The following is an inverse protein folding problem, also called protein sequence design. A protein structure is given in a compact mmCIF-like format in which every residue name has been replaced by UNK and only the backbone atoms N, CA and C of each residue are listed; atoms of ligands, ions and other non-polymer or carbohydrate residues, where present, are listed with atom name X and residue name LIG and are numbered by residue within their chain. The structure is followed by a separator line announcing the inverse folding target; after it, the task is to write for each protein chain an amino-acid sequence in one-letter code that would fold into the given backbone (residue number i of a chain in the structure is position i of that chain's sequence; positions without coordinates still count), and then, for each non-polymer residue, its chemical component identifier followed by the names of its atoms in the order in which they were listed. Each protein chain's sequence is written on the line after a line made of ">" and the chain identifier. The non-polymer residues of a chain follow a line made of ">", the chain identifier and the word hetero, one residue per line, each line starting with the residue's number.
data_IF_184285715774
#
_entry.id   IF_184285715774
#
_cell.length_a   1.000
_cell.length_b   1.000
_cell.length_c   1.000
_cell.angle_alpha   90.00
_cell.angle_beta   90.00
_cell.angle_gamma   90.00
#
_symmetry.space_group_name_H-M   'P 1'
#
loop_
_entity.id
_entity.type
_entity.pdbx_description
1 polymer ?
#
# COMPACT_ATOMS: atom_id res chain seq x y z
N UNK A 1 37.92 -10.18 42.78
CA UNK A 1 36.73 -11.44 42.66
C UNK A 1 35.38 -10.35 42.52
N UNK A 2 35.71 -8.63 42.46
CA UNK A 2 34.63 -8.33 42.40
C UNK A 2 34.24 -7.14 41.27
N UNK A 3 35.04 -7.98 40.06
CA UNK A 3 35.40 -6.73 39.26
C UNK A 3 33.84 -8.09 38.14
N UNK A 4 34.39 -8.89 38.09
CA UNK A 4 33.63 -9.48 37.03
C UNK A 4 32.07 -9.60 37.55
N UNK A 5 32.23 -9.39 39.09
CA UNK A 5 29.99 -9.29 38.95
C UNK A 5 29.55 -8.07 38.69
N UNK A 6 30.35 -6.86 38.68
CA UNK A 6 29.94 -5.51 38.46
C UNK A 6 29.23 -5.68 36.90
N UNK A 7 30.21 -6.49 36.19
CA UNK A 7 30.14 -6.33 34.69
C UNK A 7 29.22 -7.01 34.22
N UNK A 8 28.39 -8.23 35.08
CA UNK A 8 27.38 -9.06 34.38
C UNK A 8 26.21 -8.49 35.47
N UNK A 9 26.39 -7.57 36.59
CA UNK A 9 24.89 -7.00 36.75
C UNK A 9 24.82 -5.60 36.38
N UNK A 10 25.76 -5.03 35.54
CA UNK A 10 25.35 -4.08 34.52
C UNK A 10 25.05 -4.57 32.84
N UNK A 11 25.25 -5.64 32.43
CA UNK A 11 25.00 -6.34 31.68
C UNK A 11 23.42 -7.00 31.52
N UNK A 12 22.96 -7.31 32.75
CA UNK A 12 21.94 -7.38 33.23
C UNK A 12 20.82 -6.58 33.10
N UNK A 13 21.14 -5.11 33.64
CA UNK A 13 20.77 -3.97 33.45
C UNK A 13 20.05 -3.48 32.41
N UNK A 14 21.36 -3.71 31.33
CA UNK A 14 21.06 -3.20 30.26
C UNK A 14 19.85 -4.02 29.35
N UNK A 15 20.09 -5.11 29.22
CA UNK A 15 19.00 -6.39 29.06
C UNK A 15 17.79 -5.84 29.29
N UNK A 16 17.70 -5.38 30.47
CA UNK A 16 15.87 -5.30 30.83
C UNK A 16 16.13 -3.83 30.61
N UNK A 17 16.86 -3.15 30.47
CA UNK A 17 16.46 -1.83 29.86
C UNK A 17 16.28 -1.50 28.18
N UNK A 18 17.05 -2.59 27.53
CA UNK A 18 16.63 -2.71 25.74
C UNK A 18 15.57 -3.46 26.08
N UNK A 19 15.33 -4.26 26.40
CA UNK A 19 13.63 -4.85 26.40
C UNK A 19 12.53 -3.79 26.59
N UNK A 20 12.60 -3.10 27.63
CA UNK A 20 11.73 -1.65 27.80
C UNK A 20 12.15 -0.64 27.26
N UNK A 21 12.89 -0.69 26.24
CA UNK A 21 12.85 0.48 25.75
C UNK A 21 12.62 0.08 23.80
N UNK A 22 12.25 -1.23 23.68
CA UNK A 22 11.50 -1.51 22.41
C UNK A 22 10.11 -1.48 22.86
N UNK A 23 9.79 -1.73 24.01
CA UNK A 23 7.64 -1.50 24.51
C UNK A 23 8.17 0.39 24.42
N UNK A 24 8.96 1.10 25.07
CA UNK A 24 8.05 2.41 24.61
C UNK A 24 8.60 3.10 23.61
N UNK A 25 9.59 2.23 22.34
CA UNK A 25 9.87 2.73 20.70
C UNK A 25 8.27 2.02 20.64
N UNK A 26 7.75 1.12 20.64
CA UNK A 26 7.14 0.85 19.63
C UNK A 26 5.61 1.63 20.25
N UNK A 27 5.13 1.40 21.36
CA UNK A 27 4.43 2.45 21.89
C UNK A 27 4.22 4.33 21.51
N UNK A 28 5.55 4.43 20.81
CA UNK A 28 5.55 5.86 20.46
C UNK A 28 5.27 5.63 18.78
N UNK A 29 5.84 4.86 18.11
CA UNK A 29 5.36 4.57 16.78
C UNK A 29 4.20 4.25 16.17
N UNK A 30 3.21 3.65 17.15
CA UNK A 30 1.96 3.21 17.05
C UNK A 30 0.89 4.52 17.30
N UNK A 31 1.81 5.39 18.42
CA UNK A 31 1.02 6.46 18.28
C UNK A 31 1.41 7.71 17.55
N UNK A 32 2.62 7.82 16.82
CA UNK A 32 3.17 8.72 15.64
C UNK A 32 2.29 7.97 14.36
N UNK A 33 1.87 6.68 14.11
CA UNK A 33 1.39 6.57 12.72
C UNK A 33 -0.61 7.29 13.11
N UNK A 34 -0.90 7.05 14.23
CA UNK A 34 -2.40 7.38 14.22
C UNK A 34 -2.15 8.78 14.09
N UNK A 35 -1.20 10.00 14.93
CA UNK A 35 -1.12 11.13 15.16
C UNK A 35 -1.23 11.79 13.44
N UNK A 36 -0.59 10.77 12.30
CA UNK A 36 -0.12 11.17 11.00
C UNK A 36 -1.22 11.43 10.03
N UNK A 37 -2.52 10.30 10.72
CA UNK A 37 -3.41 9.81 10.52
C UNK A 37 -4.65 11.03 10.10
N UNK A 38 -4.30 12.24 11.15
CA UNK A 38 -5.29 13.32 11.59
C UNK A 38 -6.56 12.88 12.33
N UNK A 39 -6.18 12.41 13.40
CA UNK A 39 -7.29 11.88 14.72
C UNK A 39 -8.17 12.64 15.09
N UNK A 40 -9.22 12.74 15.72
CA UNK A 40 -10.10 13.95 16.42
C UNK A 40 -9.14 14.57 17.65
N UNK A 41 -9.36 15.75 17.98
CA UNK A 41 -8.36 16.70 18.77
C UNK A 41 -8.54 16.23 20.25
N UNK A 42 -9.48 15.07 20.92
CA UNK A 42 -9.39 14.46 22.30
C UNK A 42 -8.38 13.49 22.50
N UNK A 43 -8.35 13.04 21.00
CA UNK A 43 -7.06 11.86 20.59
C UNK A 43 -5.91 12.36 20.56
N UNK A 44 -5.92 12.97 19.56
CA UNK A 44 -4.35 13.83 19.11
C UNK A 44 -3.79 14.53 20.49
N UNK A 45 -4.14 15.07 21.74
CA UNK A 45 -3.82 15.37 22.64
C UNK A 45 -3.19 13.79 23.63
N UNK A 46 -4.15 13.03 23.59
CA UNK A 46 -3.86 11.55 23.99
C UNK A 46 -2.78 10.92 23.90
N UNK A 47 -2.29 10.73 22.20
CA UNK A 47 -1.28 10.46 21.55
C UNK A 47 0.18 11.12 22.15
N UNK A 48 -0.07 12.36 21.60
CA UNK A 48 0.94 13.51 21.67
C UNK A 48 1.55 13.38 23.08
N UNK A 49 0.55 12.79 24.25
CA UNK A 49 0.97 12.97 25.58
C UNK A 49 1.47 11.32 25.52
N UNK A 50 0.98 10.50 25.30
CA UNK A 50 1.72 8.52 25.10
C UNK A 50 3.07 8.96 24.68
N UNK A 51 2.97 9.78 23.44
CA UNK A 51 4.56 9.95 22.98
C UNK A 51 5.46 10.75 24.13
N UNK A 52 5.48 11.47 24.33
CA UNK A 52 6.10 12.34 25.68
C UNK A 52 6.40 11.56 26.73
N UNK A 53 5.61 10.84 27.65
CA UNK A 53 5.94 9.82 28.26
C UNK A 53 6.67 8.82 27.84
N UNK A 54 6.48 8.13 26.73
CA UNK A 54 7.50 6.92 26.49
C UNK A 54 8.44 7.50 26.02
N UNK A 55 9.01 8.63 25.57
CA UNK A 55 10.48 9.54 25.57
C UNK A 55 10.92 10.02 26.89
N UNK A 56 9.76 10.43 27.79
CA UNK A 56 10.55 11.06 29.36
C UNK A 56 11.14 9.86 30.20
N UNK A 57 10.03 8.56 29.54
CA UNK A 57 10.92 7.20 30.16
C UNK A 57 11.83 6.76 30.38
N UNK A 58 12.33 7.03 28.45
CA UNK A 58 13.63 6.49 28.07
C UNK A 58 14.67 6.91 28.31
N UNK A 59 14.25 8.31 28.72
CA UNK A 59 15.38 9.21 29.09
C UNK A 59 15.50 9.04 30.31
N UNK A 60 14.67 9.00 30.77
CA UNK A 60 14.43 8.79 32.77
C UNK A 60 15.46 7.37 32.88
N UNK A 61 15.34 6.50 32.58
CA UNK A 61 15.65 4.99 32.38
C UNK A 61 17.28 4.89 31.84
N UNK A 62 17.66 5.78 30.58
CA UNK A 62 18.74 5.73 30.50
C UNK A 62 19.58 6.57 31.05
N UNK A 63 19.46 7.08 32.17
CA UNK A 63 20.28 8.20 33.08
C UNK A 63 20.30 7.05 34.41
N UNK A 64 19.29 5.92 34.80
CA UNK A 64 20.13 5.25 35.92
C UNK A 64 21.05 4.35 35.08
N UNK A 65 20.90 4.04 34.16
CA UNK A 65 22.50 3.54 33.67
C UNK A 65 23.49 3.96 33.09
N UNK A 66 23.36 5.11 33.40
CA UNK A 66 24.53 6.19 32.82
C UNK A 66 24.58 6.11 31.02
N UNK A 67 23.42 5.81 30.40
CA UNK A 67 23.39 6.08 29.30
C UNK A 67 23.27 7.27 28.73
N UNK A 68 24.22 8.43 29.06
CA UNK A 68 24.10 9.52 28.52
C UNK A 68 24.03 10.31 26.96
N UNK A 69 24.12 9.18 26.14
CA UNK A 69 23.61 9.88 25.17
C UNK A 69 22.56 9.65 24.27
N UNK A 70 21.53 8.34 25.29
CA UNK A 70 20.41 8.40 25.09
C UNK A 70 19.67 9.35 25.69
N UNK A 71 19.72 9.08 26.95
CA UNK A 71 19.46 10.43 28.08
C UNK A 71 19.30 11.53 27.11
N UNK A 72 20.39 11.96 27.00
CA UNK A 72 20.35 13.68 25.77
C UNK A 72 19.53 13.38 24.88
N UNK A 73 19.68 12.40 23.96
CA UNK A 73 18.50 12.27 22.71
C UNK A 73 16.98 12.30 23.16
N UNK A 74 17.01 11.60 24.16
CA UNK A 74 15.67 11.64 24.44
C UNK A 74 14.72 12.90 25.10
N UNK A 75 15.60 13.58 26.21
CA UNK A 75 15.54 14.95 26.26
C UNK A 75 15.09 16.23 25.18
N UNK A 76 15.88 16.04 24.40
CA UNK A 76 15.94 16.98 23.17
C UNK A 76 15.01 17.07 22.38
N UNK A 77 14.16 15.57 22.70
CA UNK A 77 12.56 15.48 21.89
C UNK A 77 11.70 15.51 21.94
N UNK A 78 11.35 16.31 23.72
CA UNK A 78 10.29 16.68 24.75
C UNK A 78 9.86 18.55 23.77
N UNK A 79 10.79 18.86 23.42
CA UNK A 79 10.47 20.34 22.48
C UNK A 79 9.34 20.47 21.33
N UNK A 80 9.79 19.43 20.92
CA UNK A 80 9.46 19.13 19.12
C UNK A 80 7.89 18.31 19.19
N UNK A 81 7.82 17.52 20.63
CA UNK A 81 6.87 16.87 21.17
C UNK A 81 5.46 18.06 21.45
N UNK A 82 5.97 18.98 22.13
CA UNK A 82 5.22 19.86 22.46
C UNK A 82 4.59 20.97 21.49
N UNK A 83 5.43 20.93 20.66
CA UNK A 83 5.03 21.83 19.08
C UNK A 83 4.04 21.10 18.50
N UNK A 84 3.94 19.62 18.36
CA UNK A 84 2.92 18.67 17.94
C UNK A 84 1.64 18.55 18.70
N UNK A 85 1.79 19.08 19.81
CA UNK A 85 1.05 18.34 20.95
C UNK A 85 -0.49 19.20 20.89
N UNK A 86 -0.55 20.97 20.52
CA UNK A 86 -2.01 21.13 19.70
C UNK A 86 -2.32 21.01 19.21
N UNK A 87 -3.94 20.83 18.91
CA UNK A 87 -4.67 20.25 17.79
C UNK A 87 -4.73 21.35 17.19
N UNK A 88 -4.58 22.83 17.48
CA UNK A 88 -5.46 23.68 16.73
C UNK A 88 -4.30 24.60 15.95
N UNK A 89 -3.02 24.44 16.11
CA UNK A 89 -2.00 24.78 15.40
C UNK A 89 -2.12 23.98 14.38
N UNK A 90 -2.33 24.64 13.22
CA UNK A 90 -1.66 23.81 12.04
C UNK A 90 -0.30 23.02 12.09
N UNK A 91 0.22 22.02 12.02
CA UNK A 91 0.77 20.72 12.66
C UNK A 91 1.70 21.30 11.24
N UNK A 92 2.81 21.88 10.70
CA UNK A 92 3.99 22.15 9.08
C UNK A 92 4.25 20.46 9.14
N UNK A 93 4.05 20.51 8.29
CA UNK A 93 4.82 18.68 8.09
C UNK A 93 6.79 18.86 8.17
N UNK A 94 7.11 19.85 8.54
CA UNK A 94 8.34 20.11 8.59
C UNK A 94 8.39 19.96 10.42
N UNK A 95 7.53 20.52 11.25
CA UNK A 95 7.42 20.20 12.42
C UNK A 95 7.18 18.37 12.86
N UNK A 96 6.46 17.80 12.62
CA UNK A 96 6.52 16.19 12.23
C UNK A 96 7.43 15.79 11.76
N UNK A 97 8.29 16.41 10.71
CA UNK A 97 9.70 15.42 10.09
C UNK A 97 10.81 15.66 10.52
N UNK A 98 10.96 17.06 12.19
CA UNK A 98 11.31 17.10 12.56
C UNK A 98 11.81 15.96 14.17
N UNK A 99 10.64 16.11 14.32
CA UNK A 99 9.97 15.11 15.22
C UNK A 99 10.28 13.40 14.95
N UNK A 100 10.38 13.22 13.68
CA UNK A 100 10.45 11.67 13.45
C UNK A 100 11.98 11.69 13.63
N UNK A 101 12.80 12.75 13.20
CA UNK A 101 14.13 12.95 12.86
C UNK A 101 14.46 12.62 14.00
N UNK A 102 14.03 13.24 15.25
CA UNK A 102 14.70 13.39 16.88
C UNK A 102 14.54 11.83 17.45
N UNK A 103 13.39 11.07 17.07
CA UNK A 103 13.13 9.66 17.17
C UNK A 103 14.25 9.00 16.63
N UNK A 104 14.66 9.16 15.42
CA UNK A 104 15.47 8.39 14.52
C UNK A 104 17.27 8.90 15.64
N UNK A 105 17.33 9.56 16.17
CA UNK A 105 18.44 10.10 17.14
C UNK A 105 18.80 9.05 18.37
N UNK A 106 17.20 9.22 18.76
CA UNK A 106 16.74 8.08 19.52
C UNK A 106 17.48 6.79 19.64
N UNK A 107 17.36 6.34 18.51
CA UNK A 107 17.55 5.07 17.92
C UNK A 107 18.48 4.49 17.29
N UNK A 108 19.19 5.64 16.96
CA UNK A 108 21.00 5.64 16.72
C UNK A 108 21.47 5.73 18.03
N UNK A 109 21.40 6.67 18.99
CA UNK A 109 21.46 6.43 19.98
C UNK A 109 21.89 4.76 21.15
N UNK A 110 20.51 4.55 21.02
CA UNK A 110 20.40 3.16 21.91
C UNK A 110 21.32 1.83 20.80
N UNK A 111 21.19 2.27 20.08
CA UNK A 111 21.88 1.15 18.78
C UNK A 111 23.16 1.49 19.07
N UNK A 112 23.70 2.17 19.13
CA UNK A 112 25.50 2.59 19.93
C UNK A 112 25.64 2.45 21.33
N UNK A 113 24.43 2.97 22.09
CA UNK A 113 25.04 2.71 22.92
C UNK A 113 24.69 0.98 24.13
N UNK A 114 23.81 0.14 23.08
CA UNK A 114 23.53 -1.10 23.82
C UNK A 114 24.13 -1.69 23.11
N UNK A 115 24.81 -1.64 21.76
CA UNK A 115 25.15 -2.86 20.21
C UNK A 115 23.45 -3.88 19.92
N UNK A 116 22.55 -3.55 20.27
CA UNK A 116 21.67 -3.55 19.99
C UNK A 116 20.76 -3.17 19.10
N UNK A 117 20.38 -3.86 17.49
CA UNK A 117 19.74 -2.90 16.87
C UNK A 117 18.27 -3.22 16.70
N UNK A 118 17.51 -1.75 17.17
CA UNK A 118 16.20 -2.04 17.69
C UNK A 118 15.19 -2.23 16.50
N UNK A 119 15.08 -2.99 15.51
CA UNK A 119 14.80 -3.44 14.67
C UNK A 119 13.00 -3.24 14.76
N UNK A 120 12.84 -2.04 14.42
CA UNK A 120 11.47 -1.86 13.74
C UNK A 120 11.19 -2.69 12.67
N UNK A 121 10.53 -3.89 12.76
CA UNK A 121 9.95 -4.27 11.17
C UNK A 121 9.38 -3.20 10.60
N UNK A 122 10.25 -2.78 9.54
CA UNK A 122 10.09 -1.58 9.22
C UNK A 122 11.16 -0.54 9.20
N UNK A 123 12.28 -0.92 9.30
CA UNK A 123 13.76 -0.03 9.38
C UNK A 123 14.72 -0.62 8.47
N UNK A 124 14.85 -1.70 7.85
CA UNK A 124 16.31 -1.53 6.92
C UNK A 124 15.79 -1.29 5.40
N UNK A 125 15.83 0.59 5.63
CA UNK A 125 16.09 0.92 4.44
C UNK A 125 16.72 2.42 4.62
N UNK A 126 17.26 2.82 5.86
CA UNK A 126 17.69 3.91 6.19
C UNK A 126 19.08 4.20 6.26
N UNK A 127 20.34 3.52 6.04
CA UNK A 127 21.40 3.61 6.06
C UNK A 127 21.65 3.72 3.99
N UNK A 128 21.73 5.42 3.76
CA UNK A 128 21.99 4.77 1.87
C UNK A 128 21.15 5.00 1.37
N UNK A 129 20.37 6.09 1.44
CA UNK A 129 19.47 7.17 0.03
C UNK A 129 18.87 8.18 0.97
N UNK A 130 19.29 9.61 0.61
CA UNK A 130 18.70 10.29 0.93
C UNK A 130 17.27 10.14 -0.05
N UNK A 131 16.34 10.48 0.48
CA UNK A 131 15.31 10.37 0.12
C UNK A 131 14.86 11.13 -1.26
N UNK A 132 15.05 10.61 -2.71
CA UNK A 132 15.54 11.35 -3.98
C UNK A 132 13.68 11.97 -3.77
N UNK A 133 13.76 13.34 -3.91
CA UNK A 133 12.38 14.17 -3.97
C UNK A 133 12.79 14.85 -5.07
N UNK A 134 11.19 14.88 -5.86
CA UNK A 134 10.94 15.60 -7.14
C UNK A 134 10.09 16.86 -6.67
N UNK A 135 10.58 17.94 -6.98
CA UNK A 135 9.51 19.07 -6.94
C UNK A 135 8.31 18.62 -7.83
N UNK A 136 6.95 18.56 -7.52
CA UNK A 136 5.74 18.15 -7.79
C UNK A 136 5.27 19.14 -8.78
N UNK A 137 5.78 20.16 -9.42
CA UNK A 137 5.99 20.84 -10.58
C UNK A 137 6.20 19.89 -11.99
N UNK A 138 7.94 19.68 -11.42
CA UNK A 138 8.71 18.87 -12.19
C UNK A 138 8.27 17.44 -12.96
N UNK A 139 7.39 16.68 -11.70
CA UNK A 139 6.76 15.47 -12.10
C UNK A 139 5.37 15.59 -12.90
N UNK A 140 4.95 17.00 -12.33
CA UNK A 140 3.73 17.52 -13.49
C UNK A 140 3.78 17.53 -14.71
N UNK A 141 4.58 18.30 -15.01
CA UNK A 141 5.35 18.83 -16.40
C UNK A 141 5.77 17.13 -17.20
N UNK A 142 6.35 16.81 -16.92
CA UNK A 142 7.07 15.26 -17.40
C UNK A 142 5.43 14.59 -17.28
N UNK A 143 5.04 14.00 -16.39
CA UNK A 143 3.87 13.42 -16.59
C UNK A 143 2.67 14.23 -18.10
N UNK A 144 2.20 15.34 -17.88
CA UNK A 144 1.73 16.27 -19.31
C UNK A 144 2.48 15.74 -20.80
N UNK A 145 3.58 15.77 -20.23
CA UNK A 145 4.46 15.51 -21.51
C UNK A 145 4.65 14.03 -22.04
N UNK A 146 4.56 12.98 -20.97
CA UNK A 146 4.07 11.75 -21.46
C UNK A 146 2.28 11.62 -21.96
N UNK A 147 1.76 12.28 -21.65
CA UNK A 147 0.68 12.25 -21.75
C UNK A 147 -0.10 12.82 -23.18
N UNK A 148 0.91 13.94 -23.81
CA UNK A 148 0.84 14.02 -25.25
C UNK A 148 1.35 13.35 -25.87
N UNK A 149 2.65 12.58 -25.48
CA UNK A 149 2.70 11.54 -26.62
C UNK A 149 1.70 10.29 -26.29
N UNK A 150 1.04 10.03 -25.78
CA UNK A 150 0.18 9.30 -25.30
C UNK A 150 -1.12 9.21 -26.59
N UNK A 151 -1.44 10.78 -26.18
CA UNK A 151 -2.49 11.21 -27.20
C UNK A 151 -2.21 11.53 -28.21
N UNK A 152 -0.88 11.40 -28.76
CA UNK A 152 -0.46 11.30 -30.11
C UNK A 152 -0.60 9.99 -30.91
N UNK A 153 -0.09 8.84 -29.86
CA UNK A 153 -0.14 7.57 -30.09
C UNK A 153 -1.44 6.58 -30.37
N UNK A 154 -2.43 6.97 -29.68
CA UNK A 154 -3.74 6.68 -30.13
C UNK A 154 -4.30 5.11 -29.01
N UNK A 155 -3.11 5.26 -27.94
CA UNK A 155 -3.18 4.07 -26.90
C UNK A 155 -4.32 4.34 -26.09
N UNK A 156 -5.42 4.35 -26.17
CA UNK A 156 -6.63 4.68 -24.89
C UNK A 156 -7.44 3.47 -24.92
N UNK A 157 -7.07 2.68 -23.69
CA UNK A 157 -8.14 1.88 -22.96
C UNK A 157 -7.76 1.94 -21.05
N UNK A 158 -6.67 2.54 -20.71
CA UNK A 158 -6.45 3.28 -19.84
C UNK A 158 -5.98 4.61 -19.34
N UNK A 159 -6.48 5.04 -17.68
CA UNK A 159 -6.60 6.47 -17.50
C UNK A 159 -5.36 6.74 -15.90
N UNK A 160 -4.35 5.67 -16.08
CA UNK A 160 -3.78 5.74 -15.28
C UNK A 160 -2.61 6.77 -14.89
N UNK A 161 -2.58 7.17 -16.05
CA UNK A 161 -1.45 8.73 -15.92
C UNK A 161 -2.20 9.76 -16.11
N UNK A 162 -3.66 9.17 -16.67
CA UNK A 162 -4.46 10.83 -16.03
C UNK A 162 -4.94 10.67 -14.26
N UNK A 163 -5.10 9.97 -13.55
CA UNK A 163 -5.15 9.56 -12.17
C UNK A 163 -4.00 9.93 -11.52
N UNK A 164 -3.02 9.43 -11.91
CA UNK A 164 -1.61 10.10 -11.13
C UNK A 164 -1.14 11.58 -11.38
N UNK A 165 -1.93 12.53 -12.82
CA UNK A 165 -1.95 13.70 -12.95
C UNK A 165 -3.01 14.76 -11.92
N UNK A 166 -4.02 13.96 -11.66
CA UNK A 166 -5.48 14.02 -10.78
C UNK A 166 -4.77 14.17 -9.34
N UNK A 167 -4.03 13.15 -9.10
CA UNK A 167 -3.34 13.14 -7.70
C UNK A 167 -2.33 14.26 -7.46
N UNK A 168 -1.47 13.91 -8.38
CA UNK A 168 0.05 15.22 -8.28
C UNK A 168 -0.50 16.55 -7.89
N UNK A 169 -1.92 17.18 -8.64
CA UNK A 169 -2.35 17.98 -8.69
C UNK A 169 -3.13 18.45 -7.67
N UNK A 170 -3.81 17.10 -7.05
CA UNK A 170 -4.26 17.54 -5.35
C UNK A 170 -3.21 17.58 -4.50
N UNK A 171 -2.03 16.76 -4.51
CA UNK A 171 -1.06 17.79 -3.63
C UNK A 171 -0.53 18.53 -3.52
N UNK A 172 -0.31 19.18 -4.92
CA UNK A 172 0.15 20.73 -5.10
C UNK A 172 -0.93 21.55 -4.71
N UNK A 173 -2.44 21.49 -4.70
CA UNK A 173 -3.36 22.29 -3.94
C UNK A 173 -3.14 22.30 -2.60
N UNK A 174 -2.80 20.87 -1.99
CA UNK A 174 -2.42 20.65 -0.11
C UNK A 174 -1.49 21.13 -0.05
N UNK A 175 -0.64 22.46 -0.76
CA UNK A 175 0.85 22.62 -0.72
C UNK A 175 1.77 22.32 -0.66
N UNK A 176 1.92 20.55 -0.47
CA UNK A 176 2.88 19.17 -1.02
C UNK A 176 3.68 19.87 -2.24
N UNK A 177 4.59 20.52 -1.94
CA UNK A 177 5.60 21.17 -3.02
C UNK A 177 6.97 19.70 -3.52
N UNK A 178 7.36 18.88 -2.77
CA UNK A 178 7.97 17.87 -2.89
C UNK A 178 7.00 15.67 -3.20
N UNK A 179 7.52 15.23 -3.93
CA UNK A 179 6.71 13.75 -3.81
C UNK A 179 8.49 12.81 -3.89
N UNK A 180 7.96 12.00 -2.46
CA UNK A 180 9.17 11.13 -2.44
C UNK A 180 8.94 9.89 -3.60
N UNK A 181 10.00 10.12 -4.43
CA UNK A 181 10.46 9.03 -5.30
C UNK A 181 10.01 7.95 -4.88
N UNK A 182 10.40 7.28 -3.75
CA UNK A 182 10.47 5.74 -3.35
C UNK A 182 9.10 5.04 -3.15
N UNK A 183 8.17 6.13 -2.26
CA UNK A 183 6.55 5.95 -2.25
C UNK A 183 5.80 5.91 -3.39
N UNK A 184 6.37 6.71 -4.52
CA UNK A 184 6.14 6.61 -5.71
C UNK A 184 6.38 5.53 -6.59
N UNK A 185 7.28 5.15 -6.62
CA UNK A 185 8.15 3.83 -6.64
C UNK A 185 7.16 2.35 -6.48
N UNK A 186 6.92 2.36 -5.09
CA UNK A 186 6.28 1.45 -4.03
C UNK A 186 4.89 1.52 -5.00
N UNK A 187 4.06 2.41 -4.73
CA UNK A 187 2.91 2.46 -5.71
C UNK A 187 2.90 1.90 -7.17
N UNK A 188 4.10 2.45 -7.88
CA UNK A 188 4.22 2.01 -9.40
C UNK A 188 3.66 0.15 -9.08
N UNK A 189 4.73 -0.07 -8.13
CA UNK A 189 5.06 -1.69 -8.30
C UNK A 189 3.73 -2.75 -7.27
N UNK A 190 3.55 -1.97 -6.18
CA UNK A 190 1.94 -2.38 -6.22
C UNK A 190 0.78 -2.50 -7.30
N UNK A 191 0.66 -1.50 -7.86
CA UNK A 191 -0.41 -1.29 -9.20
C UNK A 191 0.26 -2.67 -10.10
N UNK A 192 1.64 -2.61 -10.74
CA UNK A 192 2.67 -3.98 -11.34
C UNK A 192 1.49 -5.20 -10.64
N UNK A 193 2.27 -5.26 -9.43
CA UNK A 193 1.54 -7.01 -8.87
C UNK A 193 0.06 -6.93 -9.00
N UNK A 194 -0.84 -6.44 -8.31
CA UNK A 194 -1.87 -6.22 -8.71
C UNK A 194 -2.62 -6.31 -9.72
N UNK A 195 -2.14 -5.95 -10.80
CA UNK A 195 -2.24 -5.96 -12.13
C UNK A 195 -2.10 -7.36 -12.67
N UNK A 196 -0.91 -7.74 -12.78
CA UNK A 196 -0.14 -9.25 -12.49
C UNK A 196 -1.13 -10.40 -12.38
N UNK A 197 -1.38 -10.29 -11.05
CA UNK A 197 -1.97 -11.43 -9.97
C UNK A 197 -3.17 -10.99 -10.52
N UNK A 198 -4.06 -10.32 -11.21
CA UNK A 198 -5.40 -10.20 -12.08
C UNK A 198 -5.28 -10.95 -13.18
N UNK A 199 -4.43 -10.70 -13.81
CA UNK A 199 -4.12 -10.92 -15.59
C UNK A 199 -3.96 -12.54 -15.00
N UNK A 200 -3.03 -13.06 -13.87
CA UNK A 200 -2.92 -14.78 -13.53
C UNK A 200 -4.19 -15.57 -13.21
N UNK A 201 -5.07 -14.80 -12.34
CA UNK A 201 -6.09 -15.17 -11.91
C UNK A 201 -7.24 -15.15 -12.93
N UNK A 202 -7.89 -14.34 -13.75
CA UNK A 202 -8.34 -14.97 -14.94
C UNK A 202 -7.71 -15.94 -16.01
N UNK A 203 -6.53 -16.08 -16.02
CA UNK A 203 -5.96 -17.11 -17.04
C UNK A 203 -6.26 -18.62 -15.88
N UNK A 204 -6.39 -18.19 -14.20
CA UNK A 204 -6.50 -20.02 -14.10
C UNK A 204 -8.21 -20.33 -14.46
N UNK A 205 -8.83 -19.23 -14.01
CA UNK A 205 -10.26 -19.39 -14.20
C UNK A 205 -11.26 -19.51 -15.62
N UNK A 206 -10.02 -19.22 -16.38
CA UNK A 206 -10.99 -19.39 -17.96
C UNK A 206 -10.87 -20.73 -18.66
N UNK A 207 -10.16 -22.05 -17.99
CA UNK A 207 -10.73 -23.28 -18.62
C UNK A 207 -11.63 -24.09 -17.84
N UNK A 208 -12.06 -23.60 -16.23
CA UNK A 208 -12.97 -23.99 -15.83
C UNK A 208 -14.31 -23.13 -16.57
N UNK A 209 -14.30 -21.78 -16.92
CA UNK A 209 -15.53 -21.29 -17.17
C UNK A 209 -15.79 -21.81 -18.31
N UNK A 210 -14.60 -21.74 -19.05
CA UNK A 210 -15.11 -22.49 -21.21
C UNK A 210 -15.86 -23.89 -21.10
N UNK A 211 -15.30 -24.77 -19.72
CA UNK A 211 -15.62 -25.84 -19.94
C UNK A 211 -17.30 -26.16 -19.43
N UNK A 212 -17.49 -25.53 -18.33
CA UNK A 212 -18.91 -25.61 -18.40
C UNK A 212 -19.45 -24.42 -18.90
N UNK A 213 -19.36 -23.53 -20.01
CA UNK A 213 -20.53 -23.34 -20.81
C UNK A 213 -20.30 -24.47 -21.99
N UNK A 214 -19.29 -24.55 -22.24
CA UNK A 214 -19.65 -26.03 -23.16
C UNK A 214 -20.45 -27.19 -22.76
N UNK A 215 -20.23 -27.57 -21.29
CA UNK A 215 -21.24 -28.33 -21.00
C UNK A 215 -23.00 -27.98 -21.22
N UNK A 216 -23.28 -26.89 -21.33
CA UNK A 216 -24.39 -25.74 -20.65
C UNK A 216 -24.79 -25.76 -22.17
N UNK A 217 -24.04 -25.45 -23.30
CA UNK A 217 -24.15 -25.81 -24.87
C UNK A 217 -24.42 -27.08 -25.49
N UNK A 218 -23.84 -28.06 -24.59
CA UNK A 218 -24.12 -29.31 -25.74
C UNK A 218 -25.48 -30.15 -24.71
N UNK A 219 -26.13 -29.09 -23.42
CA UNK A 219 -27.82 -29.64 -23.40
C UNK A 219 -27.42 -31.31 -22.44
N UNK A 220 -26.23 -31.48 -22.01
CA UNK A 220 -26.60 -33.24 -21.88
C UNK A 220 -27.02 -33.62 -20.66
N UNK A 221 -28.21 -33.80 -21.09
CA UNK A 221 -29.35 -33.87 -19.77
C UNK A 221 -28.63 -35.43 -19.06
N UNK A 222 -27.39 -35.42 -18.39
CA UNK A 222 -27.42 -36.10 -17.44
C UNK A 222 -28.51 -35.50 -16.30
N UNK A 223 -29.27 -36.40 -14.94
CA UNK A 223 -29.78 -36.12 -14.10
C UNK A 223 -29.52 -35.02 -13.26
N UNK A 224 -28.16 -34.36 -13.26
CA UNK A 224 -27.51 -33.47 -12.51
C UNK A 224 -27.09 -32.21 -13.19
N UNK A 225 -28.26 -31.14 -13.70
CA UNK A 225 -28.26 -30.20 -13.98
C UNK A 225 -28.24 -29.26 -12.26
N UNK A 226 -27.12 -29.63 -11.80
CA UNK A 226 -26.28 -29.60 -10.17
C UNK A 226 -26.98 -28.22 -10.20
N UNK A 227 -28.33 -27.39 -9.53
CA UNK A 227 -27.85 -25.45 -9.06
C UNK A 227 -26.70 -25.83 -8.54
N UNK A 228 -26.23 -26.30 -7.68
CA UNK A 228 -24.97 -26.20 -6.84
C UNK A 228 -23.39 -25.96 -8.02
N UNK A 229 -23.88 -26.55 -9.32
CA UNK A 229 -22.40 -26.54 -9.95
C UNK A 229 -22.55 -25.22 -10.59
N UNK A 230 -23.87 -24.66 -11.00
CA UNK A 230 -23.88 -23.15 -11.91
C UNK A 230 -23.71 -21.98 -10.87
N UNK A 231 -24.27 -22.67 -9.80
CA UNK A 231 -23.71 -21.35 -8.53
C UNK A 231 -22.78 -21.22 -8.20
N UNK A 232 -21.31 -21.96 -8.53
CA UNK A 232 -20.13 -22.51 -8.27
C UNK A 232 -19.17 -21.62 -9.39
N UNK A 233 -19.64 -21.39 -10.77
CA UNK A 233 -19.51 -20.84 -11.78
C UNK A 233 -20.16 -19.18 -11.90
N UNK A 234 -20.97 -19.21 -11.55
CA UNK A 234 -21.68 -17.39 -11.27
C UNK A 234 -20.79 -16.64 -9.86
N UNK A 235 -20.29 -17.79 -8.71
CA UNK A 235 -19.41 -17.31 -7.38
C UNK A 235 -18.22 -16.69 -8.41
N UNK A 236 -17.31 -18.03 -8.84
CA UNK A 236 -16.17 -17.49 -9.61
C UNK A 236 -16.54 -16.04 -10.92
N UNK A 237 -17.69 -16.34 -11.12
CA UNK A 237 -17.76 -14.84 -12.24
C UNK A 237 -17.76 -13.96 -11.25
N UNK A 238 -18.51 -13.51 -10.30
CA UNK A 238 -18.44 -12.86 -9.22
C UNK A 238 -16.69 -12.01 -8.71
N UNK A 239 -15.99 -13.83 -8.29
CA UNK A 239 -14.58 -13.40 -8.22
C UNK A 239 -13.68 -12.35 -8.66
N UNK A 240 -14.21 -13.24 -10.11
CA UNK A 240 -13.13 -12.57 -10.98
C UNK A 240 -13.86 -10.87 -11.48
N UNK A 241 -14.99 -10.61 -11.03
CA UNK A 241 -15.70 -9.00 -11.27
C UNK A 241 -15.23 -7.92 -9.88
N UNK A 242 -14.89 -8.78 -8.68
CA UNK A 242 -14.14 -8.21 -7.60
C UNK A 242 -12.83 -7.85 -7.92
N UNK A 243 -11.97 -9.02 -8.66
CA UNK A 243 -10.77 -8.66 -8.85
C UNK A 243 -9.99 -7.62 -10.01
N UNK A 244 -11.29 -7.70 -11.25
CA UNK A 244 -11.08 -6.86 -12.01
C UNK A 244 -11.45 -4.84 -11.24
N UNK A 245 -12.20 -5.17 -10.26
CA UNK A 245 -12.72 -4.03 -9.76
C UNK A 245 -11.09 -3.50 -8.80
N UNK A 246 -10.48 -4.76 -8.21
CA UNK A 246 -9.74 -3.58 -7.10
C UNK A 246 -8.48 -3.48 -8.06
N UNK A 247 -8.21 -3.94 -9.20
CA UNK A 247 -7.05 -3.39 -10.11
C UNK A 247 -8.20 -2.01 -11.51
N UNK A 248 -9.13 -1.39 -11.03
CA UNK A 248 -10.41 -0.41 -11.93
C UNK A 248 -10.13 -0.98 -13.47
N UNK A 249 -9.81 -1.82 -13.43
CA UNK A 249 -10.22 -2.92 -15.11
C UNK A 249 -11.81 -2.37 -15.68
N UNK A 250 -12.55 -1.10 -15.60
CA UNK A 250 -13.58 -0.91 -16.08
C UNK A 250 -14.40 -1.83 -17.37
N UNK A 251 -13.13 -1.91 -18.21
CA UNK A 251 -13.79 -3.04 -19.16
C UNK A 251 -14.18 -3.94 -18.90
N UNK A 252 -13.12 -5.22 -18.26
CA UNK A 252 -13.41 -6.38 -17.63
C UNK A 252 -14.44 -6.44 -16.92
N UNK A 253 -14.69 -5.73 -15.90
CA UNK A 253 -15.67 -5.10 -14.75
C UNK A 253 -17.26 -5.31 -15.34
N UNK A 254 -17.12 -4.82 -16.89
CA UNK A 254 -18.52 -4.76 -17.68
C UNK A 254 -18.88 -6.24 -18.22
N UNK A 255 -17.84 -6.57 -19.03
CA UNK A 255 -18.15 -8.16 -18.99
C UNK A 255 -18.53 -8.76 -18.47
N UNK A 256 -18.04 -9.23 -16.99
CA UNK A 256 -17.94 -10.09 -16.11
C UNK A 256 -19.25 -9.43 -15.31
N UNK A 257 -19.53 -8.69 -15.55
CA UNK A 257 -21.11 -7.83 -14.68
C UNK A 257 -22.06 -8.71 -15.58
N UNK A 258 -21.93 -8.48 -16.60
CA UNK A 258 -23.02 -9.02 -18.38
C UNK A 258 -22.45 -10.57 -17.87
N UNK A 259 -21.57 -11.17 -18.03
CA UNK A 259 -21.74 -12.52 -17.84
C UNK A 259 -22.43 -13.31 -16.42
N UNK A 260 -21.97 -12.40 -15.77
CA UNK A 260 -22.87 -13.17 -14.27
C UNK A 260 -24.37 -13.29 -14.20
N UNK A 261 -24.66 -11.87 -14.70
CA UNK A 261 -26.05 -11.54 -15.47
C UNK A 261 -26.85 -12.57 -15.99
N UNK A 262 -26.43 -13.15 -17.12
CA UNK A 262 -26.34 -14.10 -17.96
C UNK A 262 -26.24 -15.29 -17.62
N UNK A 263 -25.67 -16.12 -16.82
CA UNK A 263 -25.71 -17.04 -16.05
C UNK A 263 -26.63 -17.09 -14.74
N UNK A 264 -27.06 -16.03 -14.37
CA UNK A 264 -28.10 -15.90 -13.30
C UNK A 264 -29.18 -16.07 -13.88
N UNK A 265 -29.34 -15.78 -15.25
CA UNK A 265 -30.93 -15.70 -15.90
C UNK A 265 -31.37 -17.58 -16.68
N UNK A 266 -29.93 -17.92 -16.90
CA UNK A 266 -29.93 -19.36 -16.85
C UNK A 266 -30.01 -20.10 -15.86
N UNK A 267 -29.60 -19.57 -14.53
CA UNK A 267 -29.57 -20.57 -13.55
C UNK A 267 -30.79 -20.55 -13.12
N UNK A 268 -31.71 -19.54 -13.10
CA UNK A 268 -33.02 -19.30 -13.01
C UNK A 268 -34.17 -19.80 -13.86
N UNK A 269 -33.81 -20.75 -14.87
CA UNK A 269 -34.76 -21.39 -16.22
C UNK A 269 -35.22 -20.22 -16.87
N UNK A 270 -35.24 -19.46 -16.58
CA UNK A 270 -36.47 -18.19 -17.18
C UNK A 270 -35.90 -18.40 -18.67
N UNK A 271 -35.58 -19.19 -19.53
CA UNK A 271 -34.73 -18.70 -20.81
C UNK A 271 -34.51 -20.14 -21.32
N UNK A 272 -34.88 -20.96 -22.32
CA UNK A 272 -33.80 -21.64 -23.20
C UNK A 272 -33.15 -20.74 -23.76
N UNK A 273 -32.03 -20.99 -23.55
CA UNK A 273 -30.85 -20.68 -24.46
C UNK A 273 -30.35 -21.21 -25.34
N UNK A 274 -30.23 -20.85 -27.09
CA UNK A 274 -30.22 -21.81 -27.63
C UNK A 274 -28.61 -21.71 -27.71
N UNK A 275 -28.03 -22.90 -28.82
CA UNK A 275 -26.28 -23.24 -28.23
C UNK A 275 -25.62 -22.02 -28.86
N UNK A 276 -26.05 -21.16 -29.96
CA UNK A 276 -25.71 -19.97 -30.82
C UNK A 276 -25.32 -19.01 -29.60
N UNK A 277 -25.82 -18.87 -28.65
CA UNK A 277 -26.03 -18.05 -27.87
C UNK A 277 -24.41 -18.25 -26.79
N UNK A 278 -24.94 -19.50 -26.52
CA UNK A 278 -23.40 -19.75 -25.63
C UNK A 278 -22.12 -19.42 -26.91
N UNK A 279 -22.02 -20.13 -27.89
CA UNK A 279 -20.55 -19.65 -28.98
C UNK A 279 -20.57 -18.06 -28.93
N UNK A 280 -21.51 -17.38 -29.13
CA UNK A 280 -21.30 -16.18 -29.02
C UNK A 280 -20.60 -15.19 -27.05
N UNK A 281 -21.16 -16.46 -26.15
CA UNK A 281 -20.00 -16.00 -25.29
C UNK A 281 -19.08 -16.37 -25.01
N UNK A 282 -18.99 -17.48 -25.38
CA UNK A 282 -17.59 -18.46 -25.35
C UNK A 282 -16.67 -17.12 -26.36
N UNK A 283 -16.77 -17.17 -27.46
CA UNK A 283 -16.26 -16.32 -28.24
C UNK A 283 -15.82 -14.86 -27.91
N UNK A 284 -17.12 -13.98 -26.91
CA UNK A 284 -16.94 -12.71 -26.32
C UNK A 284 -15.58 -12.79 -24.86
N UNK A 285 -15.81 -14.36 -24.24
CA UNK A 285 -14.73 -14.00 -23.22
C UNK A 285 -13.51 -14.25 -23.91
N UNK A 286 -13.27 -14.88 -24.79
CA UNK A 286 -11.93 -15.48 -25.62
C UNK A 286 -11.72 -13.89 -25.83
N UNK A 287 -12.58 -12.99 -26.35
CA UNK A 287 -11.82 -11.37 -26.79
C UNK A 287 -11.94 -10.75 -25.65
N UNK A 288 -12.48 -10.94 -24.60
CA UNK A 288 -12.48 -10.19 -23.59
C UNK A 288 -11.07 -10.30 -22.84
N UNK A 289 -10.52 -11.84 -23.04
CA UNK A 289 -9.10 -11.82 -22.14
C UNK A 289 -8.16 -11.36 -22.76
N UNK A 290 -7.93 -11.08 -24.75
CA UNK A 290 -7.09 -10.44 -25.35
C UNK A 290 -7.21 -8.88 -24.88
N UNK A 291 -8.46 -8.57 -24.74
CA UNK A 291 -8.50 -7.13 -23.94
C UNK A 291 -7.61 -7.00 -22.78
N UNK A 292 -7.96 -7.90 -22.04
CA UNK A 292 -7.35 -7.98 -20.84
C UNK A 292 -6.08 -8.03 -20.98
N UNK A 293 -5.16 -9.10 -21.55
CA UNK A 293 -3.75 -8.58 -21.74
C UNK A 293 -2.98 -7.64 -22.16
N UNK A 294 -3.96 -7.00 -23.26
CA UNK A 294 -3.52 -5.84 -23.98
C UNK A 294 -3.56 -4.69 -22.56
N UNK A 295 -4.56 -5.13 -21.82
CA UNK A 295 -5.08 -3.30 -20.97
C UNK A 295 -3.76 -3.57 -19.97
N UNK A 296 -3.53 -5.12 -19.60
CA UNK A 296 -2.16 -5.61 -18.86
C UNK A 296 -0.57 -4.73 -19.01
N UNK A 297 -0.44 -5.08 -20.68
CA UNK A 297 0.59 -4.77 -21.04
C UNK A 297 1.24 -2.94 -21.48
N UNK A 298 -0.07 -2.48 -21.69
CA UNK A 298 -0.53 -1.02 -21.80
C UNK A 298 0.13 -0.47 -20.36
N UNK A 299 -0.74 -0.92 -19.04
CA UNK A 299 -0.36 -0.75 -18.00
C UNK A 299 1.40 -0.79 -17.50
N UNK A 300 2.05 -2.27 -17.75
CA UNK A 300 3.28 -1.98 -17.88
C UNK A 300 4.24 -0.72 -18.89
N UNK A 301 3.36 -0.84 -20.18
CA UNK A 301 4.41 0.23 -20.83
C UNK A 301 4.13 1.73 -20.14
N UNK A 302 2.98 2.50 -19.58
CA UNK A 302 2.82 3.31 -18.68
C UNK A 302 3.51 3.25 -17.59
N UNK A 303 3.63 2.16 -16.76
CA UNK A 303 4.34 2.48 -15.58
C UNK A 303 5.87 2.66 -15.76
N UNK A 304 6.30 1.98 -16.72
CA UNK A 304 7.64 2.39 -17.45
C UNK A 304 8.14 3.68 -17.91
N UNK A 305 7.32 4.14 -18.28
CA UNK A 305 7.08 5.38 -19.05
C UNK A 305 7.78 5.90 -17.52
N UNK A 306 6.03 6.32 -16.68
CA UNK A 306 6.60 6.68 -15.41
C UNK A 306 7.74 6.62 -14.75
N UNK A 307 7.94 5.77 -14.45
CA UNK A 307 9.13 5.44 -14.32
C UNK A 307 10.25 5.84 -14.61
N UNK A 308 10.92 6.04 -15.68
CA UNK A 308 11.45 6.68 -16.74
C UNK A 308 11.89 8.33 -16.61
N UNK A 309 11.05 8.68 -16.02
CA UNK A 309 10.75 10.07 -15.59
C UNK A 309 11.22 10.30 -14.18
N UNK A 310 11.07 9.97 -13.00
CA UNK A 310 11.52 9.37 -11.89
C UNK A 310 13.14 9.71 -11.95
N UNK A 311 13.33 10.46 -10.82
CA UNK A 311 15.70 11.09 -11.25
C UNK A 311 15.38 9.26 -9.77
N UNK A 312 16.67 8.70 -10.25
CA UNK A 312 17.07 7.25 -10.17
C UNK A 312 17.54 7.58 -8.59
#
# INVERSE_FOLDING_TARGET
>A
MSVETEDEFQKDLIAVFVQEAQEWLQQIHVALDELQQGPPPDRHLKLAQTIKAGVANLGGSAAMISLSDVERASFSTLPFIEAVQDPAAKISANDFIALCKQLGHIHAALTRATGVTFDAESTTACAESLPVTILTSNLLAALHGLQERQVKSGSFHRNLIQTVIAQVEELMKNGIGQCNVTSLRELLDRLAAGEEGFLQFVLQQLPSLTDELGRLKNGVEAPGRSPERLQAVVEQVSQLWSAAQQVNATQAMTFFMGLHSFLTVVMQQRVVVAAKKYEAVESRLFESMKTIQGWVETGRVERTAIGSVLPN
#
